data_IF_603055762875
#
_entry.id   IF_603055762875
#
_cell.length_a   1.000
_cell.length_b   1.000
_cell.length_c   1.000
_cell.angle_alpha   90.00
_cell.angle_beta   90.00
_cell.angle_gamma   90.00
#
_symmetry.space_group_name_H-M   'P 1'
#
loop_
_entity.id
_entity.type
_entity.pdbx_description
1 polymer ?
#
# COMPACT_ATOMS: atom_id res chain seq x y z
N UNK A 1 -9.48 -0.47 -9.65
CA UNK A 1 -9.40 -0.97 -8.76
C UNK A 1 -8.89 -2.44 -9.60
N UNK A 2 -8.32 -3.31 -8.66
CA UNK A 2 -7.81 -4.90 -8.86
C UNK A 2 -8.19 -6.19 -8.56
N UNK A 3 -8.75 -6.60 -9.62
CA UNK A 3 -8.84 -7.89 -8.72
C UNK A 3 -8.13 -9.32 -9.79
N UNK A 4 -7.72 -9.96 -8.91
CA UNK A 4 -7.52 -11.18 -9.75
C UNK A 4 -6.70 -11.34 -11.26
N UNK A 5 -5.52 -10.37 -11.25
CA UNK A 5 -5.00 -10.61 -12.58
C UNK A 5 -4.88 -9.70 -13.33
N UNK A 6 -6.33 -8.48 -12.99
CA UNK A 6 -6.82 -7.53 -14.18
C UNK A 6 -7.02 -6.35 -12.98
N UNK A 7 -6.56 -4.96 -13.51
CA UNK A 7 -6.04 -3.56 -13.06
C UNK A 7 -8.02 -3.20 -14.59
N UNK A 8 -8.31 -2.50 -13.74
CA UNK A 8 -9.65 -1.44 -14.21
C UNK A 8 -9.51 -0.16 -14.08
N UNK A 9 -9.67 0.76 -15.00
CA UNK A 9 -8.86 2.39 -14.92
C UNK A 9 -10.12 2.91 -15.22
N UNK A 10 -10.64 3.81 -14.38
CA UNK A 10 -11.95 4.61 -14.42
C UNK A 10 -11.59 6.21 -14.24
N UNK A 11 -12.16 6.57 -15.58
CA UNK A 11 -12.01 8.53 -15.06
C UNK A 11 -12.62 8.95 -14.27
N UNK A 12 -11.74 9.63 -12.88
CA UNK A 12 -12.23 9.93 -11.25
C UNK A 12 -13.25 10.72 -11.78
N UNK A 13 -13.63 11.35 -12.67
CA UNK A 13 -14.41 13.30 -12.56
C UNK A 13 -15.65 12.30 -13.24
N UNK A 14 -15.57 11.52 -14.58
CA UNK A 14 -16.97 10.86 -14.58
C UNK A 14 -17.38 9.61 -14.15
N UNK A 15 -16.59 8.71 -13.74
CA UNK A 15 -16.51 7.78 -13.38
C UNK A 15 -17.51 6.30 -14.94
N UNK A 16 -16.17 6.92 -16.08
CA UNK A 16 -16.32 5.97 -16.60
C UNK A 16 -15.07 5.35 -17.36
N UNK A 17 -15.56 3.87 -17.02
CA UNK A 17 -14.70 2.96 -17.62
C UNK A 17 -13.49 3.18 -18.74
N UNK A 18 -12.45 3.81 -18.30
CA UNK A 18 -10.95 4.06 -19.50
C UNK A 18 -10.84 2.48 -20.38
N UNK A 19 -10.93 1.38 -19.54
CA UNK A 19 -10.47 0.30 -20.20
C UNK A 19 -11.89 -1.10 -20.21
N UNK A 20 -12.62 -1.67 -21.01
CA UNK A 20 -13.23 -2.44 -21.28
C UNK A 20 -12.72 -3.84 -20.90
N UNK A 21 -12.95 -4.10 -20.21
CA UNK A 21 -12.74 -5.37 -19.39
C UNK A 21 -11.45 -5.60 -18.75
N UNK A 22 -10.85 -4.88 -18.81
CA UNK A 22 -9.61 -4.55 -17.96
C UNK A 22 -8.51 -5.05 -18.31
N UNK A 23 -7.19 -4.32 -17.98
CA UNK A 23 -5.60 -4.87 -18.35
C UNK A 23 -5.13 -5.74 -17.53
N UNK A 24 -4.86 -6.86 -18.39
CA UNK A 24 -4.16 -7.68 -17.40
C UNK A 24 -2.96 -7.33 -16.77
N UNK A 25 -2.52 -7.64 -15.70
CA UNK A 25 -1.53 -7.25 -14.56
C UNK A 25 -0.29 -7.68 -14.83
N UNK A 26 -0.09 -8.86 -15.51
CA UNK A 26 0.98 -9.41 -15.83
C UNK A 26 1.25 -8.79 -17.43
N UNK A 27 0.74 -7.86 -17.94
CA UNK A 27 0.95 -7.31 -19.09
C UNK A 27 1.23 -5.72 -18.98
N UNK A 28 1.30 -5.50 -17.76
CA UNK A 28 1.76 -4.24 -17.40
C UNK A 28 3.27 -3.46 -17.27
N UNK A 29 4.02 -2.86 -17.73
CA UNK A 29 5.18 -3.21 -18.35
C UNK A 29 6.10 -3.00 -16.66
N UNK A 30 6.02 -2.22 -16.14
CA UNK A 30 6.32 -1.62 -13.99
C UNK A 30 5.51 -3.38 -13.23
N UNK A 31 4.73 -3.69 -13.54
CA UNK A 31 4.54 -4.49 -12.75
C UNK A 31 4.67 -5.84 -13.46
N UNK A 32 5.32 -5.82 -14.92
CA UNK A 32 5.95 -7.14 -15.11
C UNK A 32 7.12 -7.50 -15.55
N UNK A 33 8.19 -6.14 -14.92
CA UNK A 33 9.63 -6.51 -15.48
C UNK A 33 9.96 -7.01 -14.81
N UNK A 34 11.05 -7.98 -15.50
CA UNK A 34 11.89 -8.82 -14.85
C UNK A 34 12.61 -8.62 -13.62
N UNK A 35 12.50 -9.32 -12.49
CA UNK A 35 13.38 -9.20 -11.22
C UNK A 35 13.30 -7.84 -10.24
N UNK A 36 12.48 -7.22 -10.81
CA UNK A 36 11.26 -5.64 -10.10
C UNK A 36 9.87 -5.62 -9.88
N UNK A 37 9.53 -6.49 -11.15
CA UNK A 37 7.91 -6.23 -11.16
C UNK A 37 7.17 -7.65 -10.28
N UNK A 38 6.13 -6.92 -9.74
CA UNK A 38 5.17 -7.77 -8.91
C UNK A 38 4.81 -8.97 -9.19
N UNK A 39 4.50 -8.68 -11.04
CA UNK A 39 3.55 -9.88 -11.54
C UNK A 39 4.83 -10.65 -12.47
N UNK A 40 6.39 -9.90 -12.47
CA UNK A 40 6.87 -10.88 -12.89
C UNK A 40 7.44 -12.30 -13.08
N UNK A 41 6.88 -12.89 -14.30
CA UNK A 41 7.28 -14.20 -14.26
C UNK A 41 5.72 -14.78 -13.78
N UNK A 42 4.76 -14.30 -13.78
CA UNK A 42 3.40 -15.13 -13.20
C UNK A 42 2.24 -15.07 -14.22
N UNK A 43 1.44 -16.17 -14.60
CA UNK A 43 0.78 -15.98 -15.61
C UNK A 43 -0.67 -14.90 -14.67
N UNK A 44 -1.48 -14.27 -15.89
CA UNK A 44 -2.11 -13.86 -15.17
C UNK A 44 -3.21 -13.96 -13.90
N UNK A 45 -3.64 -14.92 -13.84
CA UNK A 45 -4.67 -15.29 -12.73
C UNK A 45 -3.45 -15.27 -11.12
N UNK A 46 -2.22 -15.37 -11.63
CA UNK A 46 -1.04 -15.52 -9.75
C UNK A 46 -0.63 -14.22 -9.76
N UNK A 47 -0.72 -12.86 -10.43
CA UNK A 47 -0.73 -11.64 -9.99
C UNK A 47 -1.74 -10.93 -9.38
N UNK A 48 -2.16 -11.12 -7.67
CA UNK A 48 -3.16 -10.34 -7.31
C UNK A 48 -2.59 -9.04 -6.29
N UNK A 49 -2.84 -7.89 -6.76
CA UNK A 49 -2.71 -6.96 -5.88
C UNK A 49 -3.77 -7.16 -4.50
N UNK A 50 -3.11 -6.87 -3.69
CA UNK A 50 -4.34 -6.10 -2.80
C UNK A 50 -4.63 -4.84 -2.67
N UNK A 51 -3.48 -4.05 -1.85
CA UNK A 51 -3.87 -2.44 -2.38
C UNK A 51 -2.52 -1.80 -3.43
N UNK A 52 -3.22 -1.02 -3.78
CA UNK A 52 -2.83 0.31 -4.30
C UNK A 52 -2.98 1.60 -4.38
N UNK A 53 -1.98 2.09 -3.96
CA UNK A 53 -1.84 3.81 -3.75
C UNK A 53 -1.32 4.32 -4.28
N UNK A 54 -1.25 5.95 -4.41
CA UNK A 54 -0.50 6.57 -4.85
C UNK A 54 -0.69 8.16 -4.20
N UNK A 55 0.17 8.63 -4.03
CA UNK A 55 0.71 9.72 -3.84
C UNK A 55 1.29 11.03 -4.63
N UNK A 56 0.45 12.23 -4.80
CA UNK A 56 1.45 12.96 -5.66
C UNK A 56 2.16 13.96 -4.72
N UNK A 57 3.05 14.06 -5.15
CA UNK A 57 4.66 14.79 -4.32
C UNK A 57 4.43 16.17 -4.88
N UNK A 58 4.72 17.17 -3.61
CA UNK A 58 4.78 18.51 -4.00
C UNK A 58 5.41 19.00 -5.28
N UNK A 59 5.99 18.91 -6.06
CA UNK A 59 6.87 18.65 -7.52
C UNK A 59 5.84 18.42 -8.48
N UNK A 60 4.54 17.26 -8.25
CA UNK A 60 3.81 17.01 -9.11
C UNK A 60 4.42 15.88 -9.62
N UNK A 61 5.20 14.77 -8.92
CA UNK A 61 5.49 13.41 -9.20
C UNK A 61 4.42 12.69 -7.88
N UNK A 62 4.21 11.77 -8.90
CA UNK A 62 4.24 10.39 -8.04
C UNK A 62 4.09 9.08 -7.90
N UNK A 63 3.94 8.61 -6.72
CA UNK A 63 4.64 8.03 -6.30
C UNK A 63 3.44 6.51 -5.38
N UNK A 64 4.21 5.29 -6.22
CA UNK A 64 2.82 4.43 -6.45
C UNK A 64 3.38 3.20 -5.36
N UNK A 65 2.47 2.79 -4.17
CA UNK A 65 2.70 1.53 -3.32
C UNK A 65 1.96 0.22 -3.93
N UNK A 66 1.87 -0.83 -3.60
CA UNK A 66 1.18 -1.86 -4.07
C UNK A 66 1.61 -3.08 -3.30
N UNK A 67 0.67 -3.39 -2.34
CA UNK A 67 0.64 -4.99 -1.60
C UNK A 67 -0.11 -5.80 -2.85
N UNK A 68 1.18 -6.90 -2.36
CA UNK A 68 0.55 -8.00 -3.47
C UNK A 68 0.94 -9.55 -2.40
N UNK A 69 0.00 -10.08 -2.71
CA UNK A 69 -0.19 -11.76 -2.23
C UNK A 69 0.51 -12.91 -3.37
N UNK A 70 1.53 -13.20 -2.90
CA UNK A 70 1.87 -14.61 -3.64
C UNK A 70 1.14 -15.66 -3.50
N UNK A 71 0.66 -16.39 -4.77
CA UNK A 71 0.21 -17.60 -4.43
C UNK A 71 0.31 -18.67 -3.62
N UNK A 72 1.66 -18.42 -2.57
CA UNK A 72 2.18 -19.45 -1.72
C UNK A 72 2.77 -19.10 -0.86
N UNK A 73 2.59 -17.49 -0.69
CA UNK A 73 2.96 -16.97 0.84
C UNK A 73 2.48 -15.32 0.45
N UNK A 74 1.19 -15.26 1.25
CA UNK A 74 0.63 -13.74 1.46
C UNK A 74 1.73 -12.80 1.78
N UNK A 75 0.98 -11.17 1.24
CA UNK A 75 1.55 -10.30 2.30
C UNK A 75 2.90 -9.73 1.71
N UNK A 76 3.92 -10.12 0.60
CA UNK A 76 4.85 -9.24 0.14
C UNK A 76 4.44 -7.71 -0.34
N UNK A 77 4.75 -6.56 0.35
CA UNK A 77 4.63 -5.68 -0.31
C UNK A 77 5.72 -4.98 -1.14
N UNK A 78 5.70 -4.20 -2.07
CA UNK A 78 5.98 -3.38 -3.30
C UNK A 78 5.98 -2.08 -3.62
N UNK A 79 6.77 -1.15 -3.37
CA UNK A 79 7.22 0.35 -3.95
C UNK A 79 7.68 0.39 -5.66
N UNK A 80 6.36 1.24 -5.80
CA UNK A 80 7.25 1.62 -7.12
C UNK A 80 6.61 2.89 -7.71
N UNK A 81 7.48 3.76 -8.40
CA UNK A 81 7.89 5.14 -8.23
C UNK A 81 6.78 5.07 -9.82
N UNK A 82 5.31 5.56 -9.73
CA UNK A 82 4.66 5.56 -11.04
C UNK A 82 5.24 6.22 -11.65
N UNK A 83 6.22 7.19 -11.68
CA UNK A 83 6.75 8.61 -12.99
C UNK A 83 7.71 8.41 -12.46
N UNK A 84 9.20 8.75 -13.49
CA UNK A 84 10.49 9.76 -13.03
C UNK A 84 10.39 10.81 -14.02
N UNK A 85 11.16 11.57 -13.17
CA UNK A 85 12.59 11.80 -12.55
C UNK A 85 12.23 11.84 -10.96
N UNK A 86 12.07 11.10 -9.97
CA UNK A 86 12.33 11.93 -8.96
C UNK A 86 12.85 11.00 -8.03
N UNK A 87 14.07 11.54 -7.39
CA UNK A 87 14.74 10.72 -5.94
C UNK A 87 13.45 10.83 -4.97
N UNK A 88 13.10 9.34 -4.45
CA UNK A 88 12.78 9.68 -3.56
C UNK A 88 13.69 9.30 -1.95
N UNK A 89 12.94 10.38 -0.91
CA UNK A 89 13.23 10.58 0.36
C UNK A 89 14.34 9.62 0.81
N UNK A 90 15.48 10.28 1.51
CA UNK A 90 17.25 9.40 1.92
C UNK A 90 17.42 8.39 2.08
N UNK A 91 16.91 7.08 1.53
CA UNK A 91 17.03 5.69 1.21
C UNK A 91 16.19 5.35 -0.10
N UNK A 92 16.30 5.96 -1.27
CA UNK A 92 15.72 5.35 -2.13
C UNK A 92 15.85 3.73 -2.37
N UNK A 93 15.00 2.88 -1.89
CA UNK A 93 14.78 1.65 -2.26
C UNK A 93 14.65 1.75 -3.61
N UNK A 94 15.57 1.05 -4.61
CA UNK A 94 15.26 0.86 -5.99
C UNK A 94 13.54 0.64 -6.72
N UNK A 95 13.76 0.92 -7.72
CA UNK A 95 12.42 0.14 -7.75
C UNK A 95 11.99 -0.85 -8.17
N UNK A 96 10.71 -1.01 -7.16
CA UNK A 96 10.09 -2.88 -7.47
C UNK A 96 11.04 -3.56 -6.27
N UNK A 97 11.47 -2.21 -5.34
CA UNK A 97 12.04 -3.47 -3.79
C UNK A 97 10.95 -4.08 -2.94
N UNK A 98 11.60 -5.16 -2.38
CA UNK A 98 10.50 -5.60 -1.08
C UNK A 98 10.32 -4.20 -0.21
N UNK A 99 9.23 -3.73 0.39
CA UNK A 99 9.16 -3.05 1.46
C UNK A 99 9.33 -3.78 2.62
N UNK A 100 9.14 -5.41 2.88
CA UNK A 100 9.89 -6.26 3.94
C UNK A 100 10.94 -5.68 4.34
N UNK A 101 11.90 -5.66 3.38
CA UNK A 101 13.35 -5.09 3.37
C UNK A 101 13.87 -3.95 4.33
N UNK A 102 13.02 -2.87 3.79
CA UNK A 102 13.15 -1.78 4.51
C UNK A 102 12.38 -1.51 5.96
N UNK A 103 11.13 -2.62 5.91
CA UNK A 103 11.10 -2.43 7.37
C UNK A 103 11.23 -3.93 8.22
N UNK A 104 11.89 -4.63 7.99
CA UNK A 104 13.26 -4.80 9.06
C UNK A 104 14.17 -4.05 9.08
N UNK A 105 14.58 -3.16 8.76
CA UNK A 105 15.55 -2.46 9.23
C UNK A 105 15.24 -1.09 10.19
N UNK A 106 13.75 -0.82 10.17
CA UNK A 106 13.08 0.70 10.88
C UNK A 106 12.89 -0.27 12.40
N UNK A 107 12.96 0.15 13.69
CA UNK A 107 12.68 -0.11 15.20
C UNK A 107 11.36 0.24 14.93
N UNK A 108 11.01 1.26 14.39
CA UNK A 108 9.31 1.16 14.32
C UNK A 108 8.56 0.48 13.57
N UNK A 109 8.70 -0.20 12.45
CA UNK A 109 8.58 -0.53 11.58
C UNK A 109 7.80 -2.34 12.31
N UNK A 110 6.37 -3.01 11.15
CA UNK A 110 6.12 -3.83 11.45
C UNK A 110 6.94 -4.88 11.26
N UNK A 111 7.77 -5.04 10.22
CA UNK A 111 9.03 -5.86 10.32
C UNK A 111 10.52 -6.14 10.99
N UNK A 112 10.35 -4.95 12.07
CA UNK A 112 11.89 -4.86 12.71
C UNK A 112 11.97 -6.32 13.28
N UNK A 113 13.57 -6.87 13.16
CA UNK A 113 14.08 -7.86 13.36
C UNK A 113 13.48 -9.71 12.90
N UNK A 114 12.69 -9.17 11.76
CA UNK A 114 11.75 -10.28 10.77
C UNK A 114 12.67 -10.70 9.97
N UNK A 115 12.16 -11.57 9.55
CA UNK A 115 13.39 -12.10 8.08
C UNK A 115 12.08 -11.33 7.43
N UNK A 116 12.50 -10.88 5.95
CA UNK A 116 11.76 -10.17 4.79
C UNK A 116 11.09 -11.53 4.50
N UNK A 117 11.11 -12.68 4.30
CA UNK A 117 10.07 -13.53 4.04
C UNK A 117 9.15 -13.68 5.15
N UNK A 118 8.97 -13.57 6.52
CA UNK A 118 8.36 -13.49 7.77
C UNK A 118 7.22 -12.42 7.81
N UNK A 119 7.75 -11.35 6.76
CA UNK A 119 6.45 -10.27 7.28
C UNK A 119 5.76 -9.89 5.75
N UNK A 120 4.41 -9.76 6.67
CA UNK A 120 3.70 -9.82 5.74
C UNK A 120 2.71 -8.31 5.96
N UNK A 121 1.76 -7.72 5.19
CA UNK A 121 1.32 -6.34 5.02
C UNK A 121 0.22 -7.19 4.42
N UNK A 122 -1.17 -5.89 5.36
CA UNK A 122 -2.41 -6.22 4.99
C UNK A 122 -2.91 -5.08 4.15
N UNK A 123 -2.25 -3.96 4.84
CA UNK A 123 -2.31 -2.71 3.87
C UNK A 123 -1.63 -1.65 3.62
N UNK A 124 -1.58 -0.75 3.02
CA UNK A 124 -0.72 0.31 2.77
C UNK A 124 -1.17 1.60 2.59
N UNK A 125 -1.54 2.54 3.59
CA UNK A 125 -1.78 4.08 2.92
C UNK A 125 -1.24 5.29 3.08
N UNK A 126 -1.29 6.25 1.99
CA UNK A 126 -0.82 7.41 2.28
C UNK A 126 -1.46 8.35 2.99
N UNK A 127 -1.17 9.86 3.62
CA UNK A 127 -2.23 11.01 3.85
C UNK A 127 -0.77 11.97 4.02
N UNK A 128 -1.04 12.88 2.66
CA UNK A 128 -0.43 13.82 2.49
C UNK A 128 -1.18 15.10 3.81
N UNK A 129 -0.21 15.91 4.94
CA UNK A 129 -1.05 16.86 5.46
C UNK A 129 -1.02 18.19 5.17
N UNK A 130 -1.59 19.13 5.24
CA UNK A 130 -1.26 20.44 5.12
C UNK A 130 -0.11 20.97 4.46
N UNK A 131 0.68 20.56 6.28
CA UNK A 131 1.97 20.88 6.36
C UNK A 131 2.94 20.46 5.27
N UNK A 132 3.09 19.67 4.46
CA UNK A 132 3.60 18.78 3.45
C UNK A 132 3.99 17.65 3.93
N UNK A 133 4.24 17.51 5.49
CA UNK A 133 4.24 16.33 6.02
C UNK A 133 3.34 14.99 5.14
N UNK A 134 4.36 13.94 5.42
CA UNK A 134 3.28 12.50 4.62
C UNK A 134 3.46 11.52 5.46
N UNK A 135 2.30 11.05 5.93
CA UNK A 135 2.15 9.88 6.63
C UNK A 135 1.69 8.14 5.83
N UNK A 136 2.79 7.44 6.65
CA UNK A 136 2.85 6.00 5.94
C UNK A 136 1.49 4.94 6.82
N UNK A 137 0.42 4.68 6.55
CA UNK A 137 -0.31 3.90 7.33
C UNK A 137 -0.15 2.31 7.08
N UNK A 138 0.17 1.51 7.30
CA UNK A 138 0.97 0.00 7.33
C UNK A 138 0.09 -0.62 8.09
N UNK A 139 -0.53 -1.54 7.46
CA UNK A 139 -1.76 -2.79 8.47
C UNK A 139 -0.83 -4.24 8.59
N UNK A 140 -0.59 -4.85 9.44
CA UNK A 140 0.49 -6.18 9.58
C UNK A 140 -0.14 -6.01 10.72
N UNK A 141 -0.53 -7.93 11.11
CA UNK A 141 -0.47 -8.88 12.09
C UNK A 141 -1.66 -8.25 12.70
N UNK A 142 -2.93 -7.51 12.73
CA UNK A 142 -3.77 -6.87 13.37
C UNK A 142 -3.52 -5.75 14.19
N UNK A 143 -2.13 -5.27 13.76
CA UNK A 143 -1.87 -3.73 14.41
C UNK A 143 -1.72 -2.84 13.36
N UNK A 144 -1.96 -1.55 13.83
CA UNK A 144 -1.53 -0.44 12.58
C UNK A 144 -0.12 0.47 12.86
N UNK A 145 0.48 1.04 11.88
CA UNK A 145 1.96 1.44 12.35
C UNK A 145 1.33 2.43 11.11
N UNK A 146 1.60 3.65 11.77
CA UNK A 146 1.92 4.88 11.49
C UNK A 146 3.48 5.29 11.65
N UNK A 147 3.58 5.80 10.25
CA UNK A 147 5.26 6.03 9.87
C UNK A 147 5.33 7.45 9.17
N UNK A 148 6.12 8.32 9.64
CA UNK A 148 6.94 9.22 8.96
C UNK A 148 7.03 8.89 7.14
N UNK A 149 6.57 8.97 6.37
CA UNK A 149 7.32 8.55 5.12
C UNK A 149 8.36 8.57 4.96
N UNK A 150 8.69 9.44 5.17
CA UNK A 150 10.26 10.19 4.65
C UNK A 150 11.09 9.44 5.63
N UNK A 151 11.37 9.38 6.64
CA UNK A 151 11.97 9.02 7.77
C UNK A 151 11.67 7.81 8.07
N UNK A 152 10.74 7.37 7.84
CA UNK A 152 10.26 5.84 8.67
C UNK A 152 9.89 5.66 10.41
N UNK A 153 10.04 7.33 10.74
CA UNK A 153 9.77 7.22 12.39
C UNK A 153 8.45 6.93 12.61
N UNK A 154 8.19 6.22 13.80
CA UNK A 154 7.03 5.94 14.50
C UNK A 154 6.19 7.11 14.96
N UNK A 155 5.00 7.32 14.78
CA UNK A 155 4.18 8.50 15.11
C UNK A 155 3.66 7.85 16.70
N UNK A 156 3.23 8.58 17.60
CA UNK A 156 2.98 8.01 18.65
C UNK A 156 1.77 7.46 19.04
N UNK A 157 0.88 7.20 17.88
CA UNK A 157 -0.05 5.96 17.71
C UNK A 157 0.12 4.76 16.73
N UNK A 158 1.83 4.53 16.91
CA UNK A 158 1.74 3.68 16.09
C UNK A 158 2.13 2.60 16.82
N UNK A 159 1.72 1.12 15.84
CA UNK A 159 2.15 -0.09 16.86
C UNK A 159 0.71 -0.81 17.53
N UNK A 160 -0.60 -0.40 17.23
CA UNK A 160 -1.66 -0.53 18.34
C UNK A 160 -2.46 -1.23 17.24
N UNK A 161 -3.04 -2.20 18.38
CA UNK A 161 -3.77 -3.51 17.81
C UNK A 161 -5.46 -2.83 16.93
N UNK A 162 -5.78 -3.08 15.86
CA UNK A 162 -6.81 -2.49 15.15
C UNK A 162 -8.00 -2.89 16.03
N UNK A 163 -7.88 -4.07 17.01
CA UNK A 163 -9.29 -4.19 17.58
C UNK A 163 -9.29 -2.90 19.30
N UNK A 164 -8.02 -2.42 19.45
CA UNK A 164 -7.82 -1.67 20.32
C UNK A 164 -8.38 -0.06 19.92
N UNK A 165 -8.59 -0.15 18.54
CA UNK A 165 -8.55 1.41 17.74
C UNK A 165 -9.95 1.28 17.76
N UNK A 166 -10.96 2.47 18.09
CA UNK A 166 -12.62 2.54 18.40
C UNK A 166 -13.29 2.26 16.55
N UNK A 167 -12.49 3.12 16.09
CA UNK A 167 -13.47 2.55 14.94
C UNK A 167 -12.83 1.62 14.06
N UNK A 168 -11.92 0.91 13.82
CA UNK A 168 -11.60 -0.44 13.38
C UNK A 168 -12.16 -1.56 14.72
N UNK A 169 -12.42 -1.29 15.87
CA UNK A 169 -12.72 -2.45 17.04
C UNK A 169 -14.37 -2.34 16.54
N UNK A 170 -15.23 -1.11 16.49
CA UNK A 170 -16.75 -1.19 15.65
C UNK A 170 -16.89 -1.54 14.85
N UNK A 171 -16.42 -1.70 13.87
CA UNK A 171 -16.57 -2.12 12.04
C UNK A 171 -15.71 -3.54 12.02
N UNK A 172 -14.79 -3.67 11.34
CA UNK A 172 -14.04 -4.62 10.68
C UNK A 172 -13.21 -5.94 12.09
N UNK A 173 -12.98 -5.45 13.24
CA UNK A 173 -12.88 -6.26 14.12
C UNK A 173 -14.07 -7.03 14.70
N UNK A 174 -15.80 -6.51 14.34
CA UNK A 174 -17.04 -6.68 15.42
C UNK A 174 -16.90 -8.33 15.20
N UNK A 175 -16.66 -8.84 16.75
CA UNK A 175 -16.97 -10.17 16.89
C UNK A 175 -16.24 -11.10 15.74
N UNK A 176 -14.87 -10.74 15.42
CA UNK A 176 -14.03 -11.57 14.34
C UNK A 176 -12.37 -12.17 15.49
N UNK A 177 -12.31 -13.51 15.13
CA UNK A 177 -10.74 -13.59 16.13
C UNK A 177 -9.74 -13.06 15.48
N UNK A 178 -9.45 -12.79 14.46
CA UNK A 178 -8.67 -11.87 13.81
C UNK A 178 -9.34 -10.67 13.21
N UNK A 179 -8.48 -9.57 13.10
CA UNK A 179 -9.29 -8.23 13.01
C UNK A 179 -7.92 -7.91 11.45
N UNK A 180 -8.41 -8.07 10.60
CA UNK A 180 -7.55 -8.06 9.18
C UNK A 180 -7.94 -7.00 8.29
N UNK A 181 -7.44 -5.34 8.10
CA UNK A 181 -7.86 -4.74 6.86
C UNK A 181 -7.54 -5.56 5.57
N UNK A 182 -8.15 -5.49 4.78
CA UNK A 182 -8.36 -5.65 3.13
C UNK A 182 -7.92 -4.36 2.33
N UNK A 183 -8.55 -3.49 2.43
CA UNK A 183 -8.36 -2.18 2.26
C UNK A 183 -8.36 -1.26 3.22
N UNK A 184 -6.96 -0.17 2.58
CA UNK A 184 -7.39 1.24 3.40
C UNK A 184 -6.71 2.44 2.73
N UNK A 185 -7.43 3.42 2.78
CA UNK A 185 -6.99 4.65 1.78
C UNK A 185 -7.58 5.61 2.61
N UNK A 186 -6.99 6.91 1.84
CA UNK A 186 -7.41 8.30 2.09
C UNK A 186 -7.61 9.09 1.16
N UNK A 187 -8.56 10.05 1.23
CA UNK A 187 -9.04 10.98 -0.11
C UNK A 187 -9.26 12.39 0.60
N UNK A 188 -9.26 13.20 -0.03
CA UNK A 188 -9.23 14.32 0.51
C UNK A 188 -10.89 15.28 -0.26
N UNK A 189 -11.91 15.69 0.69
CA UNK A 189 -13.06 15.28 0.30
C UNK A 189 -13.14 17.49 -0.79
N UNK A 190 -13.85 17.67 -1.50
CA UNK A 190 -13.95 19.05 -2.05
C UNK A 190 -14.28 20.06 -1.23
N UNK A 191 -14.56 20.06 0.38
CA UNK A 191 -14.81 20.91 1.30
C UNK A 191 -12.76 21.20 2.11
N UNK A 192 -11.97 19.70 1.79
CA UNK A 192 -10.67 20.11 2.37
C UNK A 192 -10.94 19.05 3.52
N UNK A 193 -11.94 18.64 3.87
CA UNK A 193 -11.94 17.12 4.79
C UNK A 193 -11.72 16.02 4.16
N UNK A 194 -11.09 15.10 5.54
CA UNK A 194 -10.07 13.98 5.13
C UNK A 194 -11.22 13.02 5.34
N UNK A 195 -11.42 12.17 4.01
CA UNK A 195 -12.08 10.61 4.31
C UNK A 195 -11.20 9.65 4.00
N UNK A 196 -11.02 8.58 5.22
CA UNK A 196 -10.22 7.31 5.51
C UNK A 196 -11.16 6.39 4.90
N UNK A 197 -10.82 5.57 4.29
CA UNK A 197 -11.79 4.62 3.79
C UNK A 197 -11.20 3.41 4.14
N UNK A 198 -11.38 2.37 4.34
CA UNK A 198 -11.31 0.76 4.66
C UNK A 198 -12.21 -0.41 4.48
N UNK A 199 -12.26 -1.22 4.29
CA UNK A 199 -12.67 -2.96 3.93
C UNK A 199 -12.10 -3.72 5.25
N UNK A 200 -12.59 -5.07 5.21
CA UNK A 200 -12.19 -6.13 5.06
C UNK A 200 -12.45 -7.14 4.37
#
# INVERSE_FOLDING_TARGET
MTSRGRLWEYDVRTGAMLVDGGVALATVPHLAAPGTGVCAGRADAGCVLETRTFRVEPDGGVTEAITASDLTASGTAWSYEAFPPHTPLSTPLPNGSLLTARYSLLSSAPCYGLNPNECHFQTQAFLLLGNGDTLEFVTSAGKLFILDAVTGSAQADSNRKLSEIPRFRDTVCAGRAECRLRSHSFTTAPDGGLVESFSD
#
